data_IF_613314604335
#
_entry.id   IF_613314604335
#
_cell.length_a   1.000
_cell.length_b   1.000
_cell.length_c   1.000
_cell.angle_alpha   90.00
_cell.angle_beta   90.00
_cell.angle_gamma   90.00
#
_symmetry.space_group_name_H-M   'P 1'
#
loop_
_entity.id
_entity.type
_entity.pdbx_description
1 polymer ?
#
# COMPACT_ATOMS: atom_id res chain seq x y z
N UNK A 1 -1.63 -4.61 -7.89
CA UNK A 1 -0.45 -5.46 -8.74
C UNK A 1 -0.83 -5.88 -9.95
N UNK A 2 -1.73 -7.04 -9.55
CA UNK A 2 -2.81 -7.49 -10.72
C UNK A 2 -3.16 -6.81 -12.01
N UNK A 3 -3.90 -5.80 -11.64
CA UNK A 3 -4.57 -4.78 -12.08
C UNK A 3 -4.16 -3.75 -13.64
N UNK A 4 -2.51 -3.56 -12.36
CA UNK A 4 -1.56 -2.74 -13.24
C UNK A 4 -0.50 -3.54 -14.21
N UNK A 5 -0.98 -4.78 -14.59
CA UNK A 5 -0.07 -6.08 -15.23
C UNK A 5 1.42 -6.46 -14.95
N UNK A 6 1.43 -5.59 -13.79
CA UNK A 6 3.09 -5.31 -13.09
C UNK A 6 3.62 -7.16 -12.16
N UNK A 7 4.20 -7.64 -13.21
CA UNK A 7 4.53 -9.03 -12.07
C UNK A 7 5.40 -8.22 -10.59
N UNK A 8 5.62 -9.03 -9.71
CA UNK A 8 6.70 -8.36 -8.33
C UNK A 8 8.27 -8.36 -8.88
N UNK A 9 9.07 -9.25 -9.96
CA UNK A 9 9.97 -8.71 -9.96
C UNK A 9 10.21 -7.33 -10.49
N UNK A 10 9.05 -6.94 -11.90
CA UNK A 10 9.19 -6.07 -12.46
C UNK A 10 8.97 -4.43 -11.69
N UNK A 11 7.98 -4.52 -10.13
CA UNK A 11 7.92 -3.52 -9.95
C UNK A 11 9.27 -3.58 -8.91
N UNK A 12 10.08 -4.53 -8.55
CA UNK A 12 11.31 -4.40 -7.63
C UNK A 12 12.28 -3.15 -8.49
N UNK A 13 12.44 -3.88 -10.28
CA UNK A 13 13.57 -3.15 -11.00
C UNK A 13 12.59 -1.48 -11.20
N UNK A 14 11.48 -1.32 -11.24
CA UNK A 14 10.99 -0.31 -11.51
C UNK A 14 11.16 0.99 -10.64
N UNK A 15 11.14 0.22 -8.89
CA UNK A 15 11.48 1.12 -7.78
C UNK A 15 13.20 1.42 -7.43
N UNK A 16 13.92 1.00 -8.47
CA UNK A 16 15.44 1.35 -8.39
C UNK A 16 15.19 2.62 -9.67
N UNK A 17 14.18 2.69 -9.96
CA UNK A 17 14.32 4.35 -10.73
C UNK A 17 13.73 5.00 -10.34
N UNK A 18 13.36 4.93 -8.97
CA UNK A 18 13.04 6.05 -7.97
C UNK A 18 13.37 6.19 -6.49
N UNK A 19 14.38 5.37 -6.70
CA UNK A 19 14.98 4.98 -4.91
C UNK A 19 16.43 6.79 -5.90
N UNK A 20 16.84 7.46 -5.17
CA UNK A 20 18.29 8.25 -5.82
C UNK A 20 19.42 7.22 -5.15
N UNK A 21 19.88 6.10 -4.39
CA UNK A 21 20.60 5.53 -4.39
C UNK A 21 20.62 4.38 -5.34
N UNK A 22 19.47 4.06 -6.21
CA UNK A 22 19.62 3.24 -7.12
C UNK A 22 18.94 1.43 -6.43
N UNK A 23 19.16 1.64 -5.23
CA UNK A 23 19.08 0.12 -4.73
C UNK A 23 17.42 -0.50 -4.91
N UNK A 24 16.37 -0.03 -4.68
CA UNK A 24 15.04 0.04 -4.77
C UNK A 24 14.65 -0.93 -3.74
N UNK A 25 13.88 -1.38 -4.00
CA UNK A 25 13.14 -2.26 -3.01
C UNK A 25 13.60 -3.72 -3.36
N UNK A 26 13.32 -4.96 -2.48
CA UNK A 26 13.69 -6.11 -2.90
C UNK A 26 12.26 -6.80 -3.84
N UNK A 27 12.79 -7.72 -4.41
CA UNK A 27 11.66 -9.10 -4.87
C UNK A 27 10.63 -9.67 -4.19
N UNK A 28 11.67 -9.92 -2.62
CA UNK A 28 10.78 -10.36 -1.45
C UNK A 28 10.09 -9.30 -0.56
N UNK A 29 10.20 -8.60 -0.40
CA UNK A 29 9.89 -7.50 0.26
C UNK A 29 8.61 -7.19 -0.68
N UNK A 30 8.85 -6.87 -1.61
CA UNK A 30 7.66 -6.49 -2.68
C UNK A 30 6.38 -6.98 -2.77
N UNK A 31 7.01 -8.96 -2.54
CA UNK A 31 5.95 -10.15 -2.95
C UNK A 31 5.40 -10.02 -1.41
N UNK A 32 5.94 -9.78 -0.29
CA UNK A 32 5.12 -9.73 0.87
C UNK A 32 4.43 -8.50 1.01
N UNK A 33 4.28 -7.26 0.31
CA UNK A 33 3.84 -6.01 0.24
C UNK A 33 2.07 -6.38 -0.16
N UNK A 34 2.44 -6.96 -1.87
CA UNK A 34 1.06 -7.77 -2.65
C UNK A 34 0.41 -8.77 -2.29
N UNK A 35 1.55 -9.98 -1.79
CA UNK A 35 0.83 -10.82 -1.67
C UNK A 35 -0.84 -10.90 0.34
N UNK A 36 -0.91 -12.04 -0.47
CA UNK A 36 -1.92 -12.05 0.72
C UNK A 36 -1.94 -14.00 1.82
N UNK A 37 -0.93 -14.03 1.59
CA UNK A 37 -0.38 -15.21 2.34
C UNK A 37 0.14 -15.11 2.95
N UNK A 38 0.34 -16.19 3.95
CA UNK A 38 0.96 -16.41 5.33
C UNK A 38 2.22 -15.85 5.64
N UNK A 39 3.31 -15.30 4.56
CA UNK A 39 3.88 -14.13 4.60
C UNK A 39 3.91 -13.31 4.27
N UNK A 40 2.71 -12.63 3.99
CA UNK A 40 2.34 -11.13 3.86
C UNK A 40 2.26 -10.26 5.12
N UNK A 41 2.93 -9.29 4.90
CA UNK A 41 2.94 -8.00 5.55
C UNK A 41 2.14 -6.87 5.35
N UNK A 42 1.10 -6.33 6.78
CA UNK A 42 0.08 -4.99 6.59
C UNK A 42 0.91 -3.87 6.86
N UNK A 43 2.34 -3.96 7.37
CA UNK A 43 3.17 -2.75 7.32
C UNK A 43 4.36 -3.16 6.91
N UNK A 44 5.15 -1.55 6.44
CA UNK A 44 6.22 -1.24 5.61
C UNK A 44 6.56 -0.05 6.31
N UNK A 45 8.03 0.28 5.99
CA UNK A 45 8.65 1.75 6.51
C UNK A 45 7.93 2.42 5.28
N UNK A 46 7.65 3.58 5.87
CA UNK A 46 7.35 5.08 4.54
C UNK A 46 7.83 4.82 3.36
N UNK A 47 9.17 5.17 3.37
CA UNK A 47 9.85 5.23 2.55
C UNK A 47 9.76 3.86 1.68
N UNK A 48 9.98 2.41 1.96
CA UNK A 48 9.92 1.43 1.50
C UNK A 48 7.73 1.86 0.24
N UNK A 49 6.94 1.94 1.14
CA UNK A 49 5.99 2.34 0.54
C UNK A 49 6.03 3.00 -0.66
N UNK A 50 6.24 4.63 -0.49
CA UNK A 50 6.45 5.88 -1.32
C UNK A 50 7.47 4.97 -2.55
N UNK A 51 8.29 4.35 -2.11
CA UNK A 51 8.98 3.81 -3.48
C UNK A 51 8.00 2.96 -4.06
N UNK A 52 7.71 1.91 -3.66
CA UNK A 52 6.37 0.86 -4.56
C UNK A 52 5.04 1.84 -5.19
N UNK A 53 4.86 2.96 -4.69
CA UNK A 53 3.47 3.79 -4.67
C UNK A 53 4.16 4.95 -5.90
N UNK A 54 5.03 5.34 -6.08
CA UNK A 54 5.80 6.20 -7.35
C UNK A 54 5.87 5.47 -8.23
N UNK A 55 6.92 4.19 -8.08
CA UNK A 55 6.91 2.78 -9.25
C UNK A 55 5.54 2.27 -10.22
N UNK A 56 4.35 2.43 -9.01
CA UNK A 56 3.27 1.77 -9.74
C UNK A 56 2.58 2.89 -10.24
N UNK A 57 3.01 3.80 -9.53
CA UNK A 57 2.37 5.61 -10.70
C UNK A 57 2.70 5.89 -11.99
N UNK A 58 4.15 5.67 -12.04
CA UNK A 58 5.01 5.71 -13.06
C UNK A 58 4.91 5.12 -14.34
N UNK A 59 4.30 3.82 -14.00
CA UNK A 59 4.24 2.33 -14.85
C UNK A 59 3.41 1.92 -15.34
N UNK A 60 2.25 2.89 -14.41
CA UNK A 60 0.26 2.37 -14.74
C UNK A 60 -0.09 3.92 -15.28
N UNK A 61 -0.78 3.94 -16.48
CA UNK A 61 -1.23 4.80 -17.33
C UNK A 61 -2.73 5.36 -16.39
N UNK A 62 -3.04 4.49 -15.08
CA UNK A 62 -4.18 4.33 -14.59
C UNK A 62 -4.47 5.13 -13.10
N UNK A 63 -4.53 6.27 -12.68
CA UNK A 63 -4.91 6.72 -11.39
C UNK A 63 -4.94 5.89 -10.18
N UNK A 64 -3.77 5.84 -9.19
CA UNK A 64 -3.22 5.29 -7.81
C UNK A 64 -4.42 4.63 -7.28
N UNK A 65 -5.49 5.41 -7.06
CA UNK A 65 -6.58 4.93 -6.36
C UNK A 65 -7.51 3.93 -6.78
N UNK A 66 -7.26 3.62 -8.36
CA UNK A 66 -8.00 2.64 -9.19
C UNK A 66 -7.64 1.14 -8.88
N UNK A 67 -5.82 1.34 -8.55
CA UNK A 67 -5.24 -0.05 -8.52
C UNK A 67 -5.87 -0.53 -6.74
N UNK A 68 -6.29 0.13 -6.01
CA UNK A 68 -6.57 -0.12 -4.58
C UNK A 68 -8.75 -0.29 -4.97
N UNK A 69 -8.78 -1.77 -4.42
CA UNK A 69 -9.94 -2.24 -3.62
C UNK A 69 -10.43 -1.34 -2.84
N UNK A 70 -11.01 0.06 -2.98
CA UNK A 70 -11.68 1.10 -2.04
C UNK A 70 -13.06 0.28 -1.67
N UNK A 71 -13.26 0.27 0.00
CA UNK A 71 -14.27 0.07 0.54
C UNK A 71 -15.27 1.11 0.15
N UNK A 72 -16.31 0.35 0.28
CA UNK A 72 -17.67 1.38 -0.07
C UNK A 72 -17.62 2.30 1.19
N UNK A 73 -18.30 3.38 0.88
CA UNK A 73 -18.16 4.39 2.22
C UNK A 73 -18.76 4.22 3.24
N UNK A 74 -18.50 3.55 4.24
CA UNK A 74 -19.38 3.06 5.55
C UNK A 74 -19.11 4.00 6.23
N UNK A 75 -20.78 4.52 5.71
CA UNK A 75 -21.31 5.59 6.98
C UNK A 75 -22.20 4.78 8.18
N UNK A 76 -21.32 3.69 9.11
CA UNK A 76 -21.58 3.74 10.27
C UNK A 76 -20.45 4.51 11.64
N UNK A 77 -20.89 5.62 11.53
CA UNK A 77 -20.29 6.47 12.64
C UNK A 77 -20.78 5.80 13.86
N UNK A 78 -20.47 4.85 14.56
CA UNK A 78 -20.78 4.32 15.90
C UNK A 78 -20.22 5.52 17.07
N UNK A 79 -21.64 6.40 17.51
CA UNK A 79 -20.95 7.37 18.28
C UNK A 79 -20.95 6.67 19.41
N UNK A 80 -19.52 6.96 20.03
CA UNK A 80 -19.30 6.52 21.37
C UNK A 80 -19.50 7.68 22.47
N UNK A 81 -20.18 8.06 22.67
CA UNK A 81 -20.52 9.27 23.68
C UNK A 81 -20.28 8.35 24.84
N UNK A 82 -19.39 8.25 25.54
CA UNK A 82 -19.58 7.75 27.21
C UNK A 82 -20.15 8.88 27.67
N UNK A 83 -21.66 9.27 28.75
CA UNK A 83 -21.66 10.10 29.72
C UNK A 83 -20.76 10.07 30.82
N UNK A 84 -20.61 11.71 30.96
CA UNK A 84 -19.26 11.97 31.77
C UNK A 84 -20.28 11.62 33.41
N UNK A 85 -19.67 11.32 34.05
CA UNK A 85 -20.04 10.27 35.50
C UNK A 85 -21.11 11.40 35.96
N UNK A 86 -22.36 11.19 36.62
CA UNK A 86 -22.78 11.68 37.85
C UNK A 86 -22.25 11.32 39.09
N UNK A 87 -21.43 11.68 39.61
CA UNK A 87 -20.97 11.64 40.76
C UNK A 87 -21.38 12.88 41.55
N UNK A 88 -22.20 12.55 42.79
CA UNK A 88 -23.03 12.94 43.87
C UNK A 88 -22.23 13.66 45.17
#
# INVERSE_FOLDING_TARGET
MHRAGLSIPALAEATKGVDPAGKGVSAATVGRLAGQGKTARESCELRTAWFVAEALHRETPTPLQDLFAMPSPSTSIIERSTPDAEEG
#
